data_IF_371095184930
#
_entry.id   IF_371095184930
#
_cell.length_a   1.000
_cell.length_b   1.000
_cell.length_c   1.000
_cell.angle_alpha   90.00
_cell.angle_beta   90.00
_cell.angle_gamma   90.00
#
_symmetry.space_group_name_H-M   'P 1'
#
loop_
_entity.id
_entity.type
_entity.pdbx_description
1 polymer ?
#
# COMPACT_ATOMS: atom_id res chain seq x y z
N UNK A 1 -11.60 -5.16 14.07
CA UNK A 1 -10.95 -3.83 13.62
C UNK A 1 -10.73 -3.69 12.16
N UNK A 2 -10.68 -2.80 11.80
CA UNK A 2 -10.57 -2.25 10.22
C UNK A 2 -9.47 -1.67 10.15
N UNK A 3 -8.13 -1.91 9.26
CA UNK A 3 -7.28 -1.18 8.77
C UNK A 3 -7.11 -0.47 7.96
N UNK A 4 -7.08 0.64 7.41
CA UNK A 4 -6.43 1.05 6.40
C UNK A 4 -4.73 1.21 6.04
N UNK A 5 -4.25 0.26 5.30
CA UNK A 5 -2.74 -0.19 5.23
C UNK A 5 -2.43 1.16 3.67
N UNK A 6 -1.85 2.64 3.70
CA UNK A 6 -1.71 3.17 2.73
C UNK A 6 -0.07 3.01 2.29
N UNK A 7 0.15 2.01 1.04
CA UNK A 7 1.61 1.96 0.37
C UNK A 7 1.43 2.29 -0.94
N UNK A 8 2.12 3.59 -1.08
CA UNK A 8 2.12 4.25 -3.01
C UNK A 8 3.14 3.33 -3.83
N UNK A 9 3.60 2.75 -3.27
CA UNK A 9 4.39 1.60 -4.43
C UNK A 9 4.32 -0.13 -4.12
N UNK A 10 3.69 -0.18 -4.40
CA UNK A 10 2.96 -1.80 -4.26
C UNK A 10 4.01 -2.74 -5.37
N UNK A 11 5.21 -2.97 -4.95
CA UNK A 11 5.85 -3.97 -5.98
C UNK A 11 6.91 -4.59 -4.78
N UNK A 12 7.75 -6.00 -5.45
CA UNK A 12 9.20 -6.41 -4.38
C UNK A 12 8.67 -6.64 -2.92
N UNK A 13 9.24 -6.36 -2.25
CA UNK A 13 9.40 -6.40 -0.55
C UNK A 13 7.98 -5.79 -0.06
N UNK A 14 7.53 -4.54 -0.43
CA UNK A 14 6.39 -3.98 -0.19
C UNK A 14 5.03 -4.18 -0.45
N UNK A 15 4.61 -5.15 -1.52
CA UNK A 15 4.22 -5.78 -1.98
C UNK A 15 3.68 -7.26 -1.01
N UNK A 16 5.08 -7.91 -0.57
CA UNK A 16 5.65 -8.83 -0.26
C UNK A 16 4.68 -9.08 1.54
N UNK A 17 4.89 -7.89 2.40
CA UNK A 17 4.93 -7.49 3.09
C UNK A 17 2.95 -6.89 3.73
N UNK A 18 2.74 -6.00 2.70
CA UNK A 18 1.47 -5.46 2.65
C UNK A 18 0.46 -6.97 2.52
N UNK A 19 0.33 -7.41 1.41
CA UNK A 19 -0.12 -8.79 0.79
C UNK A 19 -0.24 -10.02 2.52
N UNK A 20 0.81 -10.34 2.81
CA UNK A 20 1.56 -11.27 3.90
C UNK A 20 0.76 -10.78 5.46
N UNK A 21 0.64 -9.16 5.57
CA UNK A 21 -0.06 -8.81 6.53
C UNK A 21 -1.70 -9.13 6.52
N UNK A 22 -1.97 -8.75 5.62
CA UNK A 22 -3.36 -8.78 5.06
C UNK A 22 -3.82 -10.48 5.51
N UNK A 23 -3.20 -11.01 4.90
CA UNK A 23 -3.79 -12.63 4.57
C UNK A 23 -3.48 -13.41 6.01
N UNK A 24 -2.48 -12.93 7.09
CA UNK A 24 -2.13 -13.43 8.71
C UNK A 24 -2.96 -12.74 9.50
N UNK A 25 -3.51 -11.43 8.88
CA UNK A 25 -3.80 -10.39 10.27
C UNK A 25 -5.42 -11.10 10.51
N UNK A 26 -5.83 -11.23 11.98
CA UNK A 26 -7.02 -11.02 12.38
C UNK A 26 -7.97 -9.84 12.23
N UNK A 27 -7.45 -9.32 11.39
CA UNK A 27 -8.37 -7.93 11.00
C UNK A 27 -8.77 -7.96 9.53
N UNK A 28 -9.66 -7.00 9.45
CA UNK A 28 -9.87 -6.19 7.89
C UNK A 28 -9.20 -5.68 7.30
N UNK A 29 -8.18 -6.08 6.61
CA UNK A 29 -7.08 -4.89 6.37
C UNK A 29 -7.10 -4.73 5.08
N UNK A 30 -7.67 -3.26 4.67
CA UNK A 30 -7.83 -3.02 3.27
C UNK A 30 -6.11 -2.29 2.84
N UNK A 31 -5.88 -2.58 1.64
CA UNK A 31 -4.13 -2.11 0.99
C UNK A 31 -5.15 -1.04 -0.03
N UNK A 32 -4.96 0.27 0.50
CA UNK A 32 -4.39 1.18 -0.66
C UNK A 32 -3.30 1.78 -1.21
N UNK A 33 -3.30 1.68 -2.50
CA UNK A 33 -1.81 1.44 -2.80
C UNK A 33 -1.80 1.81 -4.35
N UNK A 34 -0.34 2.27 -5.25
CA UNK A 34 -0.29 2.71 -6.47
C UNK A 34 0.54 1.57 -7.20
N UNK A 35 0.15 1.40 -8.44
CA UNK A 35 1.39 0.49 -9.38
C UNK A 35 2.58 0.85 -8.76
N UNK A 36 3.80 -0.37 -8.56
CA UNK A 36 5.07 -0.16 -8.03
C UNK A 36 5.60 0.10 -9.35
N UNK A 37 6.03 1.31 -9.72
CA UNK A 37 6.24 2.30 -10.45
C UNK A 37 6.78 3.60 -9.99
N UNK A 38 8.00 4.07 -10.33
CA UNK A 38 8.81 5.61 -10.12
C UNK A 38 8.80 5.66 -8.53
N UNK A 39 9.32 4.60 -7.89
CA UNK A 39 9.50 4.22 -6.43
C UNK A 39 9.93 5.84 -5.70
N UNK A 40 11.19 6.68 -6.30
CA UNK A 40 11.23 7.76 -5.30
C UNK A 40 10.29 8.69 -5.63
N UNK A 41 9.86 8.64 -6.73
CA UNK A 41 8.41 9.69 -7.17
C UNK A 41 7.62 9.59 -5.94
N UNK A 42 6.92 7.97 -5.96
CA UNK A 42 5.86 7.72 -5.44
C UNK A 42 5.72 7.70 -3.98
N UNK A 43 7.23 7.33 -2.97
CA UNK A 43 7.38 7.66 -1.52
C UNK A 43 7.49 8.79 -1.55
N UNK A 44 7.59 10.19 -2.08
CA UNK A 44 7.70 11.25 -1.90
C UNK A 44 6.40 12.20 -2.42
N UNK A 45 5.55 12.11 -3.48
CA UNK A 45 4.44 12.68 -3.92
C UNK A 45 3.33 11.75 -4.01
N UNK A 46 3.49 10.50 -3.91
CA UNK A 46 2.19 9.28 -3.86
C UNK A 46 0.72 9.68 -3.35
N UNK A 47 1.22 10.54 -2.48
CA UNK A 47 -0.16 10.88 -1.33
C UNK A 47 -1.16 11.81 -2.15
N UNK A 48 -0.77 12.99 -2.71
CA UNK A 48 -1.68 13.50 -3.83
C UNK A 48 -2.55 12.14 -4.77
N UNK A 49 -1.87 11.24 -5.32
CA UNK A 49 -2.95 10.15 -6.36
C UNK A 49 -3.76 9.25 -5.22
N UNK A 50 -3.13 9.08 -4.25
CA UNK A 50 -3.85 8.17 -2.97
C UNK A 50 -5.04 9.29 -2.58
N UNK A 51 -5.21 10.56 -2.64
CA UNK A 51 -6.18 11.03 -1.93
C UNK A 51 -7.52 11.19 -3.03
N UNK A 52 -7.04 11.09 -4.56
CA UNK A 52 -8.15 10.45 -5.92
C UNK A 52 -9.16 9.51 -5.68
N UNK A 53 -8.37 8.56 -4.47
CA UNK A 53 -9.10 7.04 -4.91
C UNK A 53 -9.98 7.08 -4.15
#
# INVERSE_FOLDING_TARGET
MNILLIEPFLSGSHQKWAEGYRAHSRHNVRILSLKGRHWKWRMHGGAATLAEQ
#
